data_IF_430747455454
#
_entry.id   IF_430747455454
#
_cell.length_a   1.000
_cell.length_b   1.000
_cell.length_c   1.000
_cell.angle_alpha   90.00
_cell.angle_beta   90.00
_cell.angle_gamma   90.00
#
_symmetry.space_group_name_H-M   'P 1'
#
loop_
_entity.id
_entity.type
_entity.pdbx_description
1 polymer ?
#
# COMPACT_ATOMS: atom_id res chain seq x y z
N UNK A 1 -2.72 36.11 -6.66
CA UNK A 1 -2.45 34.62 -5.51
C UNK A 1 -3.93 34.98 -4.79
N UNK A 2 -4.78 33.60 -5.23
CA UNK A 2 -5.94 33.47 -4.22
C UNK A 2 -5.54 33.70 -2.57
N UNK A 3 -6.54 34.04 -2.02
CA UNK A 3 -6.63 34.17 -0.73
C UNK A 3 -6.28 32.72 0.31
N UNK A 4 -6.83 31.88 -0.24
CA UNK A 4 -6.80 30.40 -0.01
C UNK A 4 -5.19 29.75 0.13
N UNK A 5 -4.30 30.25 -0.89
CA UNK A 5 -3.12 29.50 -1.46
C UNK A 5 -1.58 30.15 -0.46
N UNK A 6 -2.38 31.30 0.32
CA UNK A 6 -1.40 32.62 1.43
C UNK A 6 -1.44 31.53 2.49
N UNK A 7 -2.97 31.42 3.17
CA UNK A 7 -3.11 30.82 3.97
C UNK A 7 -2.54 29.61 4.52
N UNK A 8 -2.78 28.44 3.67
CA UNK A 8 -1.54 27.12 3.41
C UNK A 8 -0.23 27.29 4.01
N UNK A 9 0.05 28.12 3.42
CA UNK A 9 1.79 28.42 3.90
C UNK A 9 2.22 28.92 5.20
N UNK A 10 1.24 29.89 5.64
CA UNK A 10 1.55 30.35 6.86
C UNK A 10 1.05 29.72 7.76
N UNK A 11 0.15 28.64 7.93
CA UNK A 11 0.00 27.56 9.03
C UNK A 11 0.74 26.35 9.17
N UNK A 12 1.96 26.19 8.06
CA UNK A 12 2.99 25.24 8.76
C UNK A 12 4.17 25.85 9.33
N UNK A 13 4.77 27.23 9.61
CA UNK A 13 5.66 27.86 10.05
C UNK A 13 5.13 28.04 11.78
N UNK A 14 4.41 27.74 12.52
CA UNK A 14 3.89 27.99 13.51
C UNK A 14 3.53 26.38 14.36
N UNK A 15 3.93 25.48 14.28
CA UNK A 15 3.84 24.51 15.16
C UNK A 15 5.11 23.58 14.95
N UNK A 16 5.53 23.64 16.29
CA UNK A 16 6.49 22.72 17.12
C UNK A 16 6.32 21.59 16.22
N UNK A 17 7.13 20.71 15.85
CA UNK A 17 7.45 19.16 15.67
C UNK A 17 6.87 18.57 16.44
N UNK A 18 5.98 17.74 16.45
CA UNK A 18 5.75 16.32 17.03
C UNK A 18 5.98 15.33 16.68
N UNK A 19 7.69 15.06 17.00
CA UNK A 19 8.19 14.39 15.74
C UNK A 19 8.23 12.84 16.53
N UNK A 20 6.57 12.49 16.23
CA UNK A 20 6.32 11.17 16.86
C UNK A 20 6.68 10.02 16.05
N UNK A 21 8.24 9.76 16.84
CA UNK A 21 8.89 7.92 16.01
C UNK A 21 9.29 8.10 14.56
N UNK A 22 10.35 8.91 14.21
CA UNK A 22 11.09 8.50 13.04
C UNK A 22 11.26 7.11 12.95
N UNK A 23 9.80 6.76 11.99
CA UNK A 23 9.83 5.54 11.03
C UNK A 23 11.54 5.07 10.87
N UNK A 24 11.66 4.07 11.35
CA UNK A 24 12.51 3.50 10.37
C UNK A 24 12.69 2.48 8.97
N UNK A 25 13.41 3.50 8.51
CA UNK A 25 13.33 2.73 6.61
C UNK A 25 13.30 1.55 6.94
N UNK A 26 12.09 0.57 6.38
CA UNK A 26 12.20 -0.69 6.02
C UNK A 26 11.33 -1.06 6.92
N UNK A 27 10.31 -0.89 7.70
CA UNK A 27 9.13 -1.43 8.26
C UNK A 27 8.18 -1.15 7.28
N UNK A 28 7.74 -1.45 6.59
CA UNK A 28 6.35 -1.31 6.01
C UNK A 28 5.21 -2.13 6.93
N UNK A 29 4.07 -1.59 6.59
CA UNK A 29 2.25 -1.98 6.92
C UNK A 29 2.34 -3.22 5.88
N UNK A 30 1.63 -3.92 7.16
CA UNK A 30 0.94 -5.19 6.64
C UNK A 30 0.32 -5.11 5.34
N UNK A 31 -0.16 -3.47 5.14
CA UNK A 31 -1.01 -3.27 3.83
C UNK A 31 0.27 -3.18 2.88
N UNK A 32 0.97 -2.25 2.66
CA UNK A 32 1.92 -2.43 1.95
C UNK A 32 2.86 -3.48 1.04
N UNK A 33 2.94 -4.65 2.17
CA UNK A 33 3.76 -5.90 1.93
C UNK A 33 2.77 -6.93 1.13
N UNK A 34 1.06 -6.93 1.55
CA UNK A 34 0.32 -7.50 0.74
C UNK A 34 -0.20 -7.38 -0.30
N UNK A 35 -0.03 -5.52 -0.62
CA UNK A 35 0.12 -5.55 -1.79
C UNK A 35 0.98 -5.47 -2.95
N UNK A 36 2.45 -5.92 -2.47
CA UNK A 36 3.90 -6.52 -3.21
C UNK A 36 3.52 -7.58 -3.29
N UNK A 37 3.01 -8.64 -2.74
CA UNK A 37 2.97 -10.16 -2.82
C UNK A 37 1.94 -10.00 -3.47
N UNK A 38 0.69 -9.53 -3.83
CA UNK A 38 -0.25 -9.89 -4.79
C UNK A 38 -0.48 -9.03 -5.99
N UNK A 39 1.15 -8.36 -6.14
CA UNK A 39 0.57 -7.16 -7.28
C UNK A 39 0.41 -7.89 -8.95
N UNK A 40 1.21 -8.99 -9.00
CA UNK A 40 1.33 -10.00 -10.25
C UNK A 40 2.01 -11.30 -9.58
N UNK A 41 1.64 -12.11 -10.54
CA UNK A 41 1.99 -13.66 -10.65
C UNK A 41 3.72 -13.37 -10.43
N UNK A 42 4.36 -12.67 -11.10
CA UNK A 42 5.43 -12.78 -10.44
C UNK A 42 6.06 -12.70 -9.46
N UNK A 43 5.52 -11.64 -8.42
CA UNK A 43 5.61 -11.59 -6.86
C UNK A 43 4.79 -12.62 -6.33
N UNK A 44 4.10 -13.79 -6.83
CA UNK A 44 3.90 -14.46 -5.98
C UNK A 44 4.55 -16.17 -6.44
N UNK A 45 5.57 -16.10 -7.78
CA UNK A 45 6.39 -16.93 -7.54
C UNK A 45 7.63 -16.98 -6.91
N UNK A 46 8.34 -15.07 -6.58
CA UNK A 46 8.87 -14.86 -6.11
C UNK A 46 8.64 -15.18 -4.23
N UNK A 47 7.40 -15.16 -3.84
CA UNK A 47 7.45 -15.37 -2.78
C UNK A 47 7.41 -16.93 -2.77
N UNK A 48 6.94 -17.50 -3.23
CA UNK A 48 7.07 -19.23 -3.23
C UNK A 48 8.75 -19.24 -3.46
N UNK A 49 9.82 -19.05 -3.70
CA UNK A 49 11.11 -18.99 -4.17
C UNK A 49 11.67 -19.19 -2.64
N UNK A 50 11.48 -17.64 -2.21
CA UNK A 50 11.71 -17.82 -0.68
C UNK A 50 11.21 -18.45 0.02
N UNK A 51 10.30 -18.77 0.15
CA UNK A 51 9.48 -19.87 0.99
C UNK A 51 10.30 -21.35 0.40
N UNK A 52 10.96 -21.68 -0.67
CA UNK A 52 11.66 -22.93 -1.10
C UNK A 52 12.77 -22.65 -0.30
N UNK A 53 13.89 -21.48 -0.54
CA UNK A 53 15.11 -21.36 0.10
C UNK A 53 14.99 -21.61 1.50
N UNK A 54 13.92 -21.13 2.68
CA UNK A 54 13.81 -21.33 4.19
C UNK A 54 13.19 -22.61 4.19
N UNK A 55 13.40 -23.48 3.64
CA UNK A 55 12.26 -24.66 3.61
C UNK A 55 12.43 -25.98 4.62
N UNK A 56 13.88 -25.94 4.33
CA UNK A 56 14.69 -26.79 5.56
C UNK A 56 14.36 -26.37 6.69
N UNK A 57 14.09 -25.41 7.22
CA UNK A 57 14.62 -24.61 8.18
C UNK A 57 12.98 -24.89 9.02
N UNK A 58 12.32 -24.63 8.32
CA UNK A 58 10.80 -24.38 8.38
C UNK A 58 9.74 -25.57 8.50
N UNK A 59 10.52 -26.80 7.62
CA UNK A 59 9.52 -27.91 7.32
C UNK A 59 8.93 -28.44 8.63
N UNK A 60 9.41 -28.74 9.71
CA UNK A 60 8.79 -29.68 10.42
C UNK A 60 7.53 -29.18 11.65
N UNK A 61 7.73 -27.80 11.19
CA UNK A 61 6.73 -26.64 11.81
C UNK A 61 5.47 -26.82 10.98
N UNK A 62 5.52 -27.21 9.60
CA UNK A 62 4.53 -26.74 8.43
C UNK A 62 4.05 -28.48 7.84
N UNK A 63 4.48 -29.30 7.69
CA UNK A 63 5.06 -30.55 6.98
C UNK A 63 3.51 -31.07 7.30
N UNK A 64 2.54 -31.43 8.72
CA UNK A 64 1.81 -31.86 8.81
C UNK A 64 0.49 -31.12 8.33
N UNK A 65 0.71 -29.67 8.45
CA UNK A 65 -0.65 -28.60 7.98
C UNK A 65 -0.86 -28.78 6.23
N UNK A 66 0.68 -28.92 5.35
CA UNK A 66 0.82 -28.71 4.35
C UNK A 66 0.69 -30.66 4.03
N UNK A 67 0.49 -31.06 4.44
CA UNK A 67 -0.39 -32.83 4.22
C UNK A 67 -1.50 -32.92 4.33
N UNK A 68 -2.26 -32.09 5.32
CA UNK A 68 -3.84 -31.70 5.28
C UNK A 68 -4.69 -31.10 4.21
N UNK A 69 -3.98 -29.97 4.02
CA UNK A 69 -4.59 -29.10 2.74
C UNK A 69 -4.44 -29.69 1.24
N UNK A 70 -2.98 -30.25 1.01
CA UNK A 70 -3.35 -31.69 -0.20
C UNK A 70 -4.25 -32.56 0.09
N UNK A 71 -4.75 -33.11 0.65
CA UNK A 71 -5.20 -33.66 1.14
C UNK A 71 -6.92 -33.45 1.05
N UNK A 72 -7.44 -31.84 0.99
CA UNK A 72 -8.37 -31.74 0.80
C UNK A 72 -9.47 -31.64 -0.40
N UNK A 73 -10.23 -32.90 -0.33
CA UNK A 73 -10.88 -33.26 -1.12
C UNK A 73 -12.32 -32.26 -1.62
N UNK A 74 -12.46 -31.70 -1.01
CA UNK A 74 -13.89 -31.05 -1.08
C UNK A 74 -13.50 -29.42 -0.64
N UNK A 75 -13.91 -28.49 -1.24
CA UNK A 75 -13.90 -27.01 -1.32
C UNK A 75 -14.41 -26.54 0.02
N UNK A 76 -15.07 -27.19 0.93
CA UNK A 76 -15.16 -26.80 2.50
C UNK A 76 -14.34 -27.00 3.42
N UNK A 77 -13.75 -28.72 2.69
CA UNK A 77 -12.64 -29.03 3.38
C UNK A 77 -11.27 -27.92 3.39
N UNK A 78 -11.03 -27.79 2.17
CA UNK A 78 -10.23 -26.71 1.80
C UNK A 78 -9.91 -25.39 2.88
N UNK A 79 -11.81 -24.58 2.63
CA UNK A 79 -11.53 -23.41 3.22
C UNK A 79 -11.60 -23.38 5.07
N UNK A 80 -12.09 -24.37 5.07
CA UNK A 80 -11.96 -24.77 6.76
C UNK A 80 -10.15 -24.87 7.19
N UNK A 81 -9.32 -24.91 6.36
CA UNK A 81 -8.08 -25.04 6.42
C UNK A 81 -7.39 -23.86 6.58
N UNK A 82 -8.36 -23.19 5.78
CA UNK A 82 -7.77 -21.46 5.63
C UNK A 82 -7.21 -20.52 6.33
N UNK A 83 -7.43 -20.75 8.32
CA UNK A 83 -6.83 -20.71 9.47
C UNK A 83 -5.66 -21.44 9.27
N UNK A 84 -4.96 -22.26 9.13
CA UNK A 84 -3.91 -23.01 9.46
C UNK A 84 -2.92 -22.72 8.04
N UNK A 85 -3.26 -22.08 7.03
CA UNK A 85 -2.84 -21.75 5.99
C UNK A 85 -1.84 -20.03 6.04
N UNK A 86 -0.78 -20.30 7.01
CA UNK A 86 0.36 -19.44 7.17
C UNK A 86 1.91 -20.42 6.68
N UNK A 87 2.65 -19.16 6.52
CA UNK A 87 4.10 -19.75 6.11
C UNK A 87 3.95 -20.26 5.17
N UNK A 88 4.85 -21.73 4.74
CA UNK A 88 4.87 -22.20 3.86
C UNK A 88 3.23 -22.80 3.72
N UNK A 89 2.41 -23.37 4.26
CA UNK A 89 1.35 -23.96 4.50
C UNK A 89 0.21 -23.54 3.30
N UNK A 90 0.49 -21.86 3.18
CA UNK A 90 -0.20 -20.48 2.67
C UNK A 90 0.20 -21.22 0.92
N UNK A 91 1.08 -21.51 0.65
CA UNK A 91 1.04 -21.84 -0.96
C UNK A 91 0.77 -23.39 -0.98
N UNK A 92 0.56 -24.33 -0.22
CA UNK A 92 0.02 -25.60 -0.31
C UNK A 92 -1.63 -24.97 -0.59
N UNK A 93 -2.03 -24.33 0.30
CA UNK A 93 -3.73 -24.23 0.11
C UNK A 93 -3.72 -23.26 -1.13
N UNK A 94 -3.41 -22.37 -1.57
CA UNK A 94 -3.70 -21.53 -3.12
C UNK A 94 -2.97 -22.53 -4.11
N UNK A 95 -1.98 -23.21 -3.90
CA UNK A 95 -2.14 -24.41 -5.22
C UNK A 95 -2.99 -25.56 -5.30
N UNK A 96 -4.09 -25.38 -3.92
CA UNK A 96 -4.96 -26.78 -4.03
C UNK A 96 -6.08 -25.77 -4.52
N UNK A 97 -6.49 -24.72 -4.03
CA UNK A 97 -7.45 -23.78 -3.75
C UNK A 97 -7.54 -23.63 -6.00
N UNK A 98 -6.81 -23.50 -6.79
CA UNK A 98 -6.58 -23.57 -7.70
C UNK A 98 -7.29 -24.66 -8.55
N UNK A 99 -6.81 -25.64 -7.73
CA UNK A 99 -7.78 -26.83 -8.48
C UNK A 99 -9.44 -27.27 -8.35
N UNK A 100 -10.00 -26.44 -7.70
CA UNK A 100 -10.93 -26.15 -7.04
C UNK A 100 -12.18 -25.30 -8.51
N UNK A 101 -11.85 -24.78 -9.51
CA UNK A 101 -12.60 -24.27 -10.58
C UNK A 101 -13.17 -22.85 -9.41
N UNK A 102 -14.53 -22.53 -10.23
CA UNK A 102 -15.66 -21.24 -9.89
C UNK A 102 -16.19 -22.19 -8.53
N UNK A 103 -15.99 -23.38 -8.57
CA UNK A 103 -16.88 -23.86 -7.23
C UNK A 103 -16.37 -23.09 -5.98
N UNK A 104 -15.36 -23.05 -5.59
CA UNK A 104 -14.87 -22.62 -4.38
C UNK A 104 -15.59 -20.78 -4.20
N UNK A 105 -15.60 -19.78 -5.25
CA UNK A 105 -16.38 -18.49 -4.88
C UNK A 105 -17.37 -18.81 -4.11
N UNK A 106 -18.47 -19.58 -4.16
CA UNK A 106 -19.92 -19.52 -3.62
C UNK A 106 -18.72 -19.34 -2.00
N UNK A 107 -18.63 -20.67 -1.46
CA UNK A 107 -17.82 -21.05 -0.32
C UNK A 107 -17.06 -19.98 0.26
N UNK A 108 -16.15 -19.60 -0.72
CA UNK A 108 -15.49 -18.53 -0.01
C UNK A 108 -16.46 -17.13 0.47
N UNK A 109 -17.21 -16.96 -0.22
CA UNK A 109 -18.01 -15.64 -0.55
C UNK A 109 -19.32 -16.03 1.14
N UNK A 110 -19.89 -17.06 1.23
CA UNK A 110 -20.62 -17.64 2.80
C UNK A 110 -19.16 -17.46 3.54
N UNK A 111 -18.13 -18.41 3.41
CA UNK A 111 -17.18 -17.91 4.90
C UNK A 111 -16.47 -16.28 4.98
N UNK A 112 -16.76 -15.28 4.14
CA UNK A 112 -16.37 -14.04 4.49
C UNK A 112 -17.41 -13.73 5.07
N UNK A 113 -18.77 -14.02 4.87
CA UNK A 113 -20.30 -13.40 5.50
C UNK A 113 -19.95 -13.57 6.78
N UNK A 114 -19.31 -14.47 7.55
CA UNK A 114 -19.50 -14.85 8.85
C UNK A 114 -18.40 -14.75 9.97
N UNK A 115 -17.36 -13.92 9.38
CA UNK A 115 -16.22 -13.48 9.69
C UNK A 115 -15.81 -12.49 10.83
N UNK A 116 -17.46 -11.77 11.10
CA UNK A 116 -17.32 -11.28 11.93
C UNK A 116 -17.62 -11.78 13.64
N UNK A 117 -18.15 -13.51 13.20
CA UNK A 117 -18.51 -14.44 14.63
C UNK A 117 -17.25 -14.66 14.82
N UNK A 118 -16.16 -14.70 14.56
CA UNK A 118 -14.96 -15.03 15.20
C UNK A 118 -14.36 -14.26 16.11
N UNK A 119 -14.02 -14.76 17.08
CA UNK A 119 -13.80 -13.99 18.52
C UNK A 119 -12.44 -13.68 18.30
N UNK A 120 -11.19 -14.27 17.54
CA UNK A 120 -9.90 -14.23 17.59
C UNK A 120 -9.30 -13.62 16.23
N UNK A 121 -8.86 -12.18 16.37
CA UNK A 121 -8.67 -11.46 15.27
C UNK A 121 -7.57 -11.92 14.36
N UNK A 122 -6.62 -12.39 15.31
CA UNK A 122 -5.11 -13.51 14.56
C UNK A 122 -5.82 -14.29 13.61
N UNK A 123 -6.66 -15.38 13.67
CA UNK A 123 -7.28 -16.09 13.10
C UNK A 123 -7.87 -15.44 12.11
N UNK A 124 -9.30 -14.43 12.42
CA UNK A 124 -9.70 -13.85 11.59
C UNK A 124 -8.66 -13.41 10.50
N UNK A 125 -7.37 -12.42 10.62
CA UNK A 125 -6.63 -11.78 9.89
C UNK A 125 -5.74 -13.00 8.53
N UNK A 126 -5.38 -14.18 9.50
CA UNK A 126 -5.56 -15.21 8.24
C UNK A 126 -5.96 -15.85 7.47
N UNK A 127 -7.14 -15.76 7.77
CA UNK A 127 -8.40 -16.07 6.73
C UNK A 127 -8.73 -15.28 5.74
N UNK A 128 -8.81 -13.88 6.25
CA UNK A 128 -8.92 -12.90 5.66
C UNK A 128 -8.09 -12.60 4.21
N UNK A 129 -6.96 -12.73 4.50
CA UNK A 129 -5.33 -12.76 3.55
C UNK A 129 -5.54 -13.80 2.71
N UNK A 130 -6.04 -15.17 3.61
CA UNK A 130 -5.99 -16.68 2.22
C UNK A 130 -7.13 -16.46 1.60
N UNK A 131 -8.19 -16.08 1.74
CA UNK A 131 -9.62 -15.45 1.29
C UNK A 131 -9.31 -14.24 0.41
N UNK A 132 -9.54 -13.37 0.57
CA UNK A 132 -9.06 -12.50 -0.25
C UNK A 132 -7.76 -12.43 -1.43
N UNK A 133 -6.57 -12.99 -0.58
CA UNK A 133 -5.56 -13.53 -1.47
C UNK A 133 -6.30 -14.52 -2.70
N UNK A 134 -6.82 -15.24 -2.34
CA UNK A 134 -7.34 -16.58 -3.29
C UNK A 134 -8.47 -15.28 -4.58
N UNK A 135 -8.94 -14.04 -4.11
CA UNK A 135 -10.09 -13.51 -5.37
C UNK A 135 -9.56 -12.57 -5.91
N UNK A 136 -8.55 -12.16 -5.53
CA UNK A 136 -7.36 -11.63 -6.24
C UNK A 136 -7.66 -12.14 -7.24
N UNK A 137 -6.91 -14.09 -7.88
CA UNK A 137 -6.76 -14.38 -8.77
C UNK A 137 -7.90 -14.63 -9.33
N UNK A 138 -9.13 -14.49 -9.10
CA UNK A 138 -10.43 -15.05 -9.58
C UNK A 138 -11.12 -13.79 -10.66
N UNK A 139 -10.72 -12.80 -10.43
CA UNK A 139 -10.70 -11.57 -11.70
C UNK A 139 -11.93 -10.96 -11.24
N UNK A 140 -12.70 -10.56 -12.29
CA UNK A 140 -14.01 -9.81 -11.42
C UNK A 140 -15.12 -10.19 -10.31
N UNK A 141 -15.04 -11.61 -10.79
CA UNK A 141 -15.81 -12.58 -9.70
C UNK A 141 -15.48 -12.37 -8.41
N UNK A 142 -14.29 -12.52 -8.51
CA UNK A 142 -13.30 -12.15 -6.99
C UNK A 142 -13.99 -10.93 -6.49
N UNK A 143 -13.75 -9.96 -7.99
CA UNK A 143 -14.10 -8.53 -7.08
C UNK A 143 -15.17 -7.98 -7.01
N UNK A 144 -16.81 -9.02 -7.37
CA UNK A 144 -17.90 -8.69 -7.16
C UNK A 144 -17.85 -9.92 -5.82
N UNK A 145 -17.17 -10.59 -5.32
CA UNK A 145 -17.50 -10.87 -3.87
C UNK A 145 -17.30 -10.12 -2.76
N UNK A 146 -15.58 -9.34 -2.88
CA UNK A 146 -15.24 -8.67 -2.55
C UNK A 146 -16.11 -7.09 -2.09
N UNK A 147 -16.35 -6.76 -3.09
CA UNK A 147 -17.80 -5.74 -2.83
C UNK A 147 -19.11 -6.07 -2.20
N UNK A 148 -19.70 -6.95 -2.62
CA UNK A 148 -20.49 -7.52 -1.62
C UNK A 148 -20.71 -7.95 -0.31
N UNK A 149 -19.13 -8.61 0.17
CA UNK A 149 -18.58 -8.73 1.36
C UNK A 149 -18.16 -7.73 2.04
N UNK A 150 -17.47 -6.32 1.16
CA UNK A 150 -17.24 -5.93 1.98
C UNK A 150 -17.63 -4.63 3.63
N UNK A 151 -18.63 -4.50 3.66
CA UNK A 151 -18.97 -4.10 4.79
C UNK A 151 -19.52 -5.29 6.20
N UNK A 152 -19.31 -6.25 6.00
CA UNK A 152 -19.45 -7.58 6.09
C UNK A 152 -17.78 -7.68 7.24
N UNK A 153 -16.90 -7.15 6.60
CA UNK A 153 -15.53 -7.61 7.01
C UNK A 153 -15.11 -6.00 8.26
N UNK A 154 -14.42 -6.40 9.08
CA UNK A 154 -13.80 -5.69 9.82
C UNK A 154 -12.64 -4.91 9.07
N UNK A 155 -12.01 -3.68 10.45
CA UNK A 155 -11.68 -3.11 9.98
C UNK A 155 -9.89 -3.51 8.79
N UNK A 156 -9.03 -4.68 9.74
CA UNK A 156 -8.73 -5.29 9.11
C UNK A 156 -8.53 -5.71 7.05
N UNK A 157 -9.78 -6.16 7.31
CA UNK A 157 -10.41 -7.09 6.21
C UNK A 157 -11.01 -6.13 5.15
N UNK A 158 -11.41 -4.62 5.41
CA UNK A 158 -11.55 -3.89 4.11
C UNK A 158 -10.47 -2.94 4.14
N UNK A 159 -9.14 -2.83 4.94
CA UNK A 159 -8.30 -2.48 4.70
C UNK A 159 -7.66 -3.25 3.15
N UNK A 160 -7.47 -4.81 3.89
CA UNK A 160 -6.82 -5.79 2.57
C UNK A 160 -7.86 -5.87 1.34
N UNK A 161 -9.46 -5.81 1.53
CA UNK A 161 -10.33 -5.92 0.51
C UNK A 161 -9.95 -4.91 -0.63
N UNK A 162 -9.89 -3.52 -0.02
CA UNK A 162 -9.02 -2.17 -0.87
C UNK A 162 -8.20 -2.58 -1.78
N UNK A 163 -6.88 -2.77 -1.06
CA UNK A 163 -5.89 -3.11 -2.21
C UNK A 163 -6.49 -4.31 -2.98
N UNK A 164 -7.37 -5.49 -3.06
CA UNK A 164 -7.62 -6.51 -3.85
C UNK A 164 -7.70 -5.90 -4.86
N UNK A 165 -9.09 -5.20 -4.59
CA UNK A 165 -10.23 -4.65 -4.74
C UNK A 165 -9.42 -3.29 -6.23
N UNK A 166 -8.21 -2.70 -5.79
CA UNK A 166 -7.10 -2.36 -6.08
C UNK A 166 -6.78 -2.71 -7.66
N UNK A 167 -5.88 -3.57 -6.99
CA UNK A 167 -5.45 -4.66 -8.09
C UNK A 167 -6.10 -5.67 -8.97
N UNK A 168 -7.43 -5.46 -8.54
CA UNK A 168 -8.69 -6.22 -9.51
C UNK A 168 -8.81 -4.96 -10.68
N UNK A 169 -8.76 -3.63 -11.00
CA UNK A 169 -9.23 -2.58 -11.66
C UNK A 169 -10.82 -2.49 -10.77
N UNK A 170 -11.17 -2.74 -10.08
CA UNK A 170 -12.46 -2.52 -9.85
C UNK A 170 -12.86 -1.56 -9.70
N UNK A 171 -13.44 -0.14 -10.39
CA UNK A 171 -13.43 0.90 -10.82
C UNK A 171 -14.77 1.42 -9.59
N UNK A 172 -15.96 0.07 -9.64
CA UNK A 172 -17.15 0.49 -8.75
C UNK A 172 -16.90 0.62 -7.76
N UNK A 173 -15.52 0.00 -7.13
CA UNK A 173 -15.08 -0.06 -5.52
C UNK A 173 -14.70 1.11 -5.50
N UNK A 174 -14.60 2.29 -5.82
CA UNK A 174 -13.47 3.75 -6.05
C UNK A 174 -14.62 4.26 -4.60
N UNK A 175 -15.86 4.60 -4.70
CA UNK A 175 -16.57 5.62 -3.50
C UNK A 175 -16.69 4.59 -2.37
N UNK A 176 -16.61 3.28 -2.32
CA UNK A 176 -16.77 2.45 -1.62
C UNK A 176 -15.94 2.73 -0.50
N UNK A 177 -14.81 2.32 -1.06
CA UNK A 177 -13.01 2.05 -0.42
C UNK A 177 -12.72 3.58 0.03
N UNK A 178 -12.87 4.90 -0.69
CA UNK A 178 -13.12 6.31 -0.38
C UNK A 178 -13.88 6.25 0.95
N UNK A 179 -15.70 5.74 1.32
CA UNK A 179 -15.82 5.87 2.22
C UNK A 179 -15.10 5.44 3.51
N UNK A 180 -14.58 4.42 3.33
CA UNK A 180 -13.71 3.33 4.41
C UNK A 180 -12.39 4.32 4.78
N UNK A 181 -11.54 4.78 3.80
CA UNK A 181 -10.77 5.62 4.10
C UNK A 181 -10.88 6.83 4.98
N UNK A 182 -12.13 7.57 4.92
CA UNK A 182 -12.94 8.56 5.68
C UNK A 182 -12.77 8.25 6.48
N UNK A 183 -13.03 7.09 7.27
CA UNK A 183 -13.71 6.49 9.03
C UNK A 183 -11.98 5.80 8.96
N UNK A 184 -11.48 5.32 8.69
CA UNK A 184 -10.10 4.93 8.88
C UNK A 184 -9.23 5.27 9.36
N UNK A 185 -8.96 6.91 8.49
CA UNK A 185 -8.10 7.76 8.66
C UNK A 185 -8.69 8.71 10.06
N UNK A 186 -9.61 8.73 10.50
CA UNK A 186 -9.77 8.85 11.81
C UNK A 186 -9.29 8.12 13.11
N UNK A 187 -9.17 7.29 12.67
CA UNK A 187 -8.54 5.72 14.06
C UNK A 187 -6.94 6.36 14.17
N UNK A 188 -6.33 6.51 14.93
CA UNK A 188 -5.09 6.80 15.41
C UNK A 188 -4.49 5.77 15.79
N UNK A 189 -4.83 4.73 16.25
CA UNK A 189 -4.33 3.68 17.24
C UNK A 189 -3.71 2.61 15.73
N UNK A 190 -4.45 2.75 14.58
CA UNK A 190 -4.53 1.73 13.16
C UNK A 190 -4.02 2.41 12.21
N UNK A 191 -2.91 2.11 11.56
CA UNK A 191 -3.05 2.38 9.82
C UNK A 191 -3.90 1.78 8.62
N UNK A 192 -5.35 1.15 9.28
CA UNK A 192 -5.68 0.48 7.91
C UNK A 192 -6.43 1.24 6.95
N UNK A 193 -5.71 3.02 6.77
CA UNK A 193 -6.29 3.82 5.70
C UNK A 193 -5.38 3.44 5.15
N UNK A 194 -3.92 2.92 5.03
CA UNK A 194 -3.12 2.31 3.92
C UNK A 194 -3.66 1.39 2.78
N UNK A 195 -4.58 0.50 3.10
CA UNK A 195 -4.91 -0.63 2.41
C UNK A 195 -5.87 0.15 1.17
N UNK A 196 -6.81 1.12 2.20
CA UNK A 196 -7.51 2.33 1.11
C UNK A 196 -7.05 2.79 0.40
N UNK A 197 -5.50 3.24 1.07
CA UNK A 197 -4.72 4.13 -0.30
C UNK A 197 -4.17 3.53 -1.59
N UNK A 198 -3.77 2.55 -0.80
CA UNK A 198 -3.10 1.35 -1.81
C UNK A 198 -4.25 1.14 -3.16
N UNK A 199 -5.55 0.88 -2.54
CA UNK A 199 -6.39 0.22 -3.45
C UNK A 199 -6.54 1.82 -4.14
N UNK A 200 -6.86 2.93 -3.82
CA UNK A 200 -7.30 3.88 -4.65
C UNK A 200 -6.54 4.54 -5.28
N UNK A 201 -4.94 4.56 -5.30
CA UNK A 201 -4.02 4.64 -5.84
C UNK A 201 -3.72 4.06 -7.23
N UNK A 202 -4.11 2.30 -7.26
CA UNK A 202 -3.99 1.85 -8.12
C UNK A 202 -5.10 1.93 -8.55
N UNK A 203 -6.55 2.45 -8.61
CA UNK A 203 -7.97 2.60 -9.35
C UNK A 203 -7.75 4.23 -9.72
N UNK A 204 -6.89 5.06 -9.45
CA UNK A 204 -6.16 6.52 -10.17
C UNK A 204 -7.14 7.13 -9.53
N UNK A 205 -7.64 7.02 -8.44
CA UNK A 205 -8.74 8.15 -7.91
C UNK A 205 -7.84 9.28 -7.74
N UNK A 206 -9.16 10.18 -7.81
CA UNK A 206 -8.55 11.28 -8.16
C UNK A 206 -8.37 12.54 -6.65
N UNK A 207 -9.02 11.53 -5.66
CA UNK A 207 -8.84 12.21 -4.07
C UNK A 207 -8.22 11.88 -3.48
N UNK A 208 -7.20 11.12 -3.78
CA UNK A 208 -5.90 10.54 -3.28
C UNK A 208 -4.79 11.51 -3.04
N UNK A 209 -4.24 12.76 -4.10
CA UNK A 209 -3.67 13.39 -3.70
C UNK A 209 -3.96 14.26 -2.57
N UNK A 210 -4.92 14.84 -2.86
CA UNK A 210 -5.89 15.40 -1.59
C UNK A 210 -5.37 14.85 -0.23
N UNK A 211 -5.70 14.08 0.06
CA UNK A 211 -5.69 12.81 1.21
C UNK A 211 -3.80 13.02 1.43
N UNK A 212 -3.05 12.49 0.81
CA UNK A 212 -1.89 12.64 0.42
C UNK A 212 -1.25 14.01 1.31
N UNK A 213 -1.63 14.64 0.49
CA UNK A 213 -1.40 16.29 1.10
C UNK A 213 -1.75 17.01 2.40
N UNK A 214 -3.06 16.43 2.92
CA UNK A 214 -3.38 16.37 3.68
C UNK A 214 -2.51 16.11 4.88
N UNK A 215 -2.16 14.70 5.37
CA UNK A 215 -1.33 14.09 5.95
C UNK A 215 0.14 15.33 6.31
N UNK A 216 0.98 15.52 4.55
CA UNK A 216 2.15 16.46 4.85
C UNK A 216 1.76 17.32 5.50
N UNK A 217 0.49 18.24 5.34
CA UNK A 217 0.49 19.46 6.04
C UNK A 217 0.45 19.87 7.50
N UNK A 218 -0.45 18.11 7.74
CA UNK A 218 -0.75 18.78 8.85
C UNK A 218 0.47 17.84 9.73
N UNK A 219 1.42 17.64 9.27
CA UNK A 219 2.44 16.44 9.65
C UNK A 219 2.29 15.21 10.45
N UNK A 220 1.52 14.59 9.92
CA UNK A 220 0.99 13.52 9.96
C UNK A 220 1.80 12.21 9.81
N UNK A 221 3.09 12.11 9.97
CA UNK A 221 3.82 10.82 8.98
C UNK A 221 3.47 9.25 9.43
N UNK A 222 3.41 8.71 8.34
CA UNK A 222 3.83 7.21 8.28
C UNK A 222 4.78 6.54 7.21
N UNK A 223 5.27 5.67 7.82
CA UNK A 223 6.26 5.06 6.92
C UNK A 223 6.02 5.76 5.36
N UNK A 224 5.15 5.11 5.16
CA UNK A 224 4.76 4.88 3.66
C UNK A 224 4.56 6.39 2.91
N UNK A 225 4.26 7.80 3.17
CA UNK A 225 3.70 8.41 3.05
C UNK A 225 4.53 8.85 1.90
N UNK A 226 5.58 9.08 2.00
CA UNK A 226 6.94 9.99 0.74
C UNK A 226 6.85 8.61 -0.27
N UNK A 227 6.93 7.54 -0.27
CA UNK A 227 6.64 6.59 -1.26
C UNK A 227 5.46 6.24 -1.89
N UNK A 228 3.92 6.85 -1.46
CA UNK A 228 2.85 7.14 -1.66
C UNK A 228 2.86 8.34 -2.31
N UNK A 229 3.24 9.58 -2.01
CA UNK A 229 3.57 10.81 -2.41
C UNK A 229 4.49 11.09 -4.08
N UNK A 230 5.12 9.71 -3.67
CA UNK A 230 5.97 9.46 -5.20
C UNK A 230 5.31 8.67 -6.32
N UNK A 231 4.50 8.35 -6.00
CA UNK A 231 3.43 7.60 -7.15
C UNK A 231 2.25 8.36 -7.89
N UNK A 232 1.62 8.85 -6.40
CA UNK A 232 0.39 9.39 -6.66
C UNK A 232 0.04 10.98 -5.97
N UNK A 233 1.28 11.29 -5.17
CA UNK A 233 1.43 12.91 -5.16
C UNK A 233 1.09 13.67 -6.78
N UNK A 234 0.94 15.00 -6.41
CA UNK A 234 0.73 16.16 -7.40
C UNK A 234 1.53 17.32 -6.96
N UNK A 235 1.42 18.16 -7.89
CA UNK A 235 2.50 19.58 -8.11
C UNK A 235 2.31 20.38 -6.80
N UNK A 236 0.96 20.30 -6.10
CA UNK A 236 0.53 20.80 -4.95
C UNK A 236 1.25 20.60 -3.47
N UNK A 237 2.06 19.34 -3.48
CA UNK A 237 2.54 18.70 -3.05
C UNK A 237 4.41 19.06 -2.60
N UNK A 238 4.75 19.54 -3.75
CA UNK A 238 5.89 19.78 -4.29
C UNK A 238 6.91 20.75 -3.29
N UNK A 239 6.27 21.89 -2.83
CA UNK A 239 6.55 22.91 -1.89
C UNK A 239 6.65 22.00 -0.94
N UNK A 240 5.69 21.76 -0.51
CA UNK A 240 5.46 21.43 1.17
C UNK A 240 6.51 20.53 1.38
N UNK A 241 6.98 19.65 0.35
CA UNK A 241 8.45 18.37 0.57
C UNK A 241 9.58 18.99 1.27
N UNK A 242 9.87 19.98 0.17
CA UNK A 242 11.16 21.34 0.01
C UNK A 242 10.84 21.58 1.44
N UNK A 243 10.25 22.40 1.60
CA UNK A 243 9.77 22.66 3.27
C UNK A 243 10.33 22.11 4.27
N UNK A 244 9.53 20.82 3.68
CA UNK A 244 9.95 19.71 5.46
C UNK A 244 11.27 19.32 4.91
N UNK A 245 11.89 19.23 3.99
CA UNK A 245 13.17 18.83 3.60
C UNK A 245 14.48 19.83 4.15
N UNK A 246 14.02 21.33 4.60
CA UNK A 246 14.60 22.33 4.99
C UNK A 246 14.53 22.08 6.89
N UNK A 247 13.67 21.56 7.28
CA UNK A 247 13.34 21.43 8.48
C UNK A 247 14.11 20.04 9.00
N UNK A 248 14.03 19.56 8.32
CA UNK A 248 14.76 17.64 8.70
C UNK A 248 16.34 18.12 8.92
N UNK A 249 16.58 17.01 9.56
CA UNK A 249 18.09 16.55 9.51
C UNK A 249 18.81 15.88 8.29
N UNK A 250 19.52 16.00 8.34
CA UNK A 250 20.40 15.73 7.02
C UNK A 250 20.16 14.46 6.73
N UNK A 251 19.94 13.66 7.40
CA UNK A 251 20.03 11.93 7.31
C UNK A 251 18.34 11.44 7.19
N UNK A 252 17.62 12.40 7.23
CA UNK A 252 16.53 12.10 6.79
C UNK A 252 15.70 13.01 5.85
N UNK A 253 16.50 14.34 5.66
CA UNK A 253 15.94 14.99 4.36
C UNK A 253 15.66 14.57 2.84
N UNK A 254 16.53 12.66 2.91
CA UNK A 254 16.10 12.44 1.76
C UNK A 254 15.17 11.38 1.06
N UNK A 255 14.04 10.93 1.98
CA UNK A 255 13.08 10.85 1.45
C UNK A 255 11.84 12.01 0.79
N UNK A 256 11.63 13.21 1.73
CA UNK A 256 10.75 13.77 0.98
C UNK A 256 11.74 14.64 -0.48
N UNK A 257 12.89 14.83 -0.81
CA UNK A 257 13.37 15.05 -1.75
C UNK A 257 13.00 13.90 -2.58
N UNK A 258 13.44 12.63 -2.77
CA UNK A 258 12.83 11.39 -3.33
C UNK A 258 11.55 11.87 -3.53
N UNK A 259 10.69 11.62 -2.64
CA UNK A 259 9.42 12.05 -3.07
C UNK A 259 8.66 13.50 -4.61
N UNK A 260 9.64 14.09 -3.86
CA UNK A 260 9.55 15.50 -4.78
C UNK A 260 10.24 15.34 -6.17
N UNK A 261 10.97 14.40 -6.39
CA UNK A 261 11.67 14.04 -7.38
C UNK A 261 10.79 13.18 -8.08
N UNK A 262 9.93 12.19 -7.52
CA UNK A 262 8.94 11.31 -7.86
C UNK A 262 7.67 11.71 -8.57
N UNK A 263 7.03 13.17 -7.60
CA UNK A 263 6.60 13.36 -8.24
C UNK A 263 6.67 14.82 -9.92
N UNK A 264 8.19 15.16 -9.80
CA UNK A 264 8.66 15.91 -10.68
C UNK A 264 8.43 15.47 -11.90
N UNK A 265 9.16 14.16 -11.88
CA UNK A 265 9.07 13.23 -13.26
C UNK A 265 8.14 13.22 -14.09
N UNK A 266 6.95 12.93 -13.01
CA UNK A 266 5.76 12.32 -13.58
C UNK A 266 4.56 14.08 -13.97
N UNK A 267 4.42 14.88 -13.38
CA UNK A 267 4.02 16.24 -13.63
C UNK A 267 4.84 16.70 -14.78
N UNK A 268 6.09 16.44 -15.38
CA UNK A 268 6.85 17.42 -16.17
C UNK A 268 8.06 18.25 -15.73
N UNK A 269 8.93 18.94 -16.36
CA UNK A 269 9.53 20.12 -15.91
C UNK A 269 8.73 21.31 -15.71
N UNK A 270 7.98 21.40 -16.89
CA UNK A 270 6.94 23.02 -17.10
C UNK A 270 6.31 23.06 -16.03
N UNK A 271 5.49 22.11 -15.61
CA UNK A 271 4.58 22.11 -14.03
C UNK A 271 5.29 22.39 -12.99
N UNK A 272 6.75 21.68 -12.79
CA UNK A 272 7.37 21.72 -11.94
C UNK A 272 8.24 23.80 -11.91
N UNK A 273 8.45 23.60 -13.02
CA UNK A 273 9.26 25.45 -13.04
C UNK A 273 8.20 25.85 -12.32
N UNK A 274 6.97 26.09 -13.40
CA UNK A 274 5.55 27.01 -12.93
C UNK A 274 5.12 27.38 -11.12
N UNK A 275 5.21 25.76 -10.81
CA UNK A 275 4.88 25.62 -9.52
C UNK A 275 6.12 26.57 -7.95
N UNK A 276 7.28 26.36 -8.95
CA UNK A 276 8.23 26.83 -7.82
C UNK A 276 8.46 28.42 -8.41
N UNK A 277 7.65 29.19 -9.67
CA UNK A 277 7.68 30.23 -9.95
C UNK A 277 7.11 30.94 -9.25
N UNK A 278 5.84 30.40 -8.92
CA UNK A 278 4.87 30.56 -8.18
C UNK A 278 5.12 30.91 -6.42
N UNK A 279 6.01 30.66 -6.10
CA UNK A 279 5.86 29.68 -4.47
C UNK A 279 7.24 30.78 -3.90
N UNK A 280 7.93 31.75 -5.34
CA UNK A 280 9.07 32.50 -5.13
C UNK A 280 8.61 33.68 -5.19
N UNK A 281 9.37 34.29 -3.55
CA UNK A 281 9.25 36.03 -3.48
C UNK A 281 9.63 36.79 -4.38
N UNK A 282 10.91 36.55 -5.17
CA UNK A 282 11.71 36.93 -6.21
C UNK A 282 11.29 36.72 -7.74
N UNK A 283 10.81 37.51 -8.18
CA UNK A 283 10.26 37.25 -9.80
C UNK A 283 11.64 36.62 -10.77
N UNK A 284 12.91 36.48 -9.94
CA UNK A 284 14.02 36.27 -11.17
C UNK A 284 13.57 34.54 -11.32
N UNK A 285 13.28 34.31 -12.57
CA UNK A 285 12.80 32.87 -12.76
C UNK A 285 13.94 32.21 -12.69
N UNK A 286 15.74 32.42 -12.56
CA UNK A 286 16.56 31.58 -12.62
C UNK A 286 16.63 31.27 -11.14
N UNK A 287 15.94 31.62 -10.02
CA UNK A 287 15.72 30.82 -9.05
C UNK A 287 15.00 29.17 -9.12
N UNK A 288 13.87 29.13 -9.98
CA UNK A 288 12.94 28.13 -10.20
C UNK A 288 13.54 27.51 -11.10
N UNK A 289 13.89 27.78 -12.07
CA UNK A 289 15.25 26.55 -12.98
C UNK A 289 16.00 26.05 -12.29
N UNK A 290 16.79 26.51 -11.26
CA UNK A 290 17.89 26.21 -11.35
C UNK A 290 17.13 25.23 -10.05
N UNK A 291 16.53 25.07 -9.35
CA UNK A 291 15.68 24.44 -8.23
C UNK A 291 15.06 22.90 -9.18
N UNK A 292 14.34 23.37 -10.42
CA UNK A 292 13.69 22.57 -11.16
C UNK A 292 15.50 21.17 -11.25
N UNK A 293 16.47 21.92 -11.68
CA UNK A 293 17.58 21.26 -11.84
C UNK A 293 17.75 19.92 -10.99
N UNK A 294 17.88 20.75 -9.53
CA UNK A 294 18.33 19.98 -8.84
C UNK A 294 17.62 19.23 -8.26
N UNK A 295 16.34 19.35 -8.33
CA UNK A 295 15.27 18.10 -8.18
C UNK A 295 15.11 17.22 -8.83
N UNK A 296 15.31 17.66 -10.28
CA UNK A 296 15.57 16.44 -11.25
C UNK A 296 16.70 15.99 -11.77
N UNK A 297 18.30 16.01 -11.27
CA UNK A 297 19.25 15.97 -11.19
C UNK A 297 19.21 13.91 -11.12
N UNK A 298 18.42 14.23 -10.14
CA UNK A 298 17.74 12.56 -9.92
C UNK A 298 17.42 11.63 -10.92
N UNK A 299 17.68 11.08 -11.15
CA UNK A 299 16.65 10.18 -12.44
C UNK A 299 15.76 9.40 -12.32
N UNK A 300 14.40 9.38 -12.77
CA UNK A 300 13.47 8.40 -12.45
C UNK A 300 14.13 7.06 -11.69
N UNK A 301 14.82 6.16 -12.73
CA UNK A 301 15.30 5.17 -12.18
C UNK A 301 15.54 4.93 -10.45
N UNK A 302 16.29 6.31 -10.28
CA UNK A 302 16.95 6.36 -8.82
C UNK A 302 15.51 6.64 -7.82
N UNK A 303 14.90 7.42 -8.23
CA UNK A 303 13.40 7.34 -7.48
C UNK A 303 12.38 5.90 -7.63
N UNK A 304 12.76 5.36 -8.43
CA UNK A 304 12.07 3.95 -7.96
C UNK A 304 12.76 2.86 -7.84
N UNK A 305 14.32 2.85 -7.79
CA UNK A 305 15.24 1.67 -7.09
C UNK A 305 14.38 2.25 -5.52
N UNK A 306 14.64 3.91 -4.76
CA UNK A 306 14.75 4.35 -3.73
C UNK A 306 13.16 3.65 -2.94
N UNK A 307 12.37 3.94 -3.81
CA UNK A 307 10.89 3.52 -3.82
C UNK A 307 10.74 2.12 -4.20
N UNK A 308 11.30 1.30 -4.60
CA UNK A 308 10.99 -0.15 -4.69
C UNK A 308 9.98 -1.05 -4.96
N UNK A 309 9.46 -0.72 -3.62
CA UNK A 309 8.48 -1.51 -3.24
C UNK A 309 7.11 -1.24 -3.56
N UNK A 310 7.31 0.33 -3.75
CA UNK A 310 5.97 0.67 -4.43
C UNK A 310 5.88 0.70 -5.91
N UNK A 311 6.67 0.98 -6.50
CA UNK A 311 6.76 0.84 -8.03
C UNK A 311 7.08 -0.38 -8.59
N UNK A 312 7.26 -1.30 -8.40
CA UNK A 312 7.74 -2.96 -9.28
C UNK A 312 7.04 -3.76 -7.91
N UNK A 313 6.66 -5.18 -8.27
CA UNK A 313 6.90 -6.25 -7.81
C UNK A 313 7.47 -6.79 -6.94
N UNK A 314 7.15 -7.44 -6.26
CA UNK A 314 8.29 -8.14 -5.17
C UNK A 314 9.22 -8.92 -5.42
N UNK A 315 10.75 -8.39 -5.02
CA UNK A 315 12.06 -9.01 -5.77
C UNK A 315 12.90 -10.21 -4.62
N UNK A 316 13.34 -10.99 -5.08
CA UNK A 316 13.66 -11.62 -4.09
C UNK A 316 14.95 -10.68 -3.13
N UNK A 317 15.70 -9.26 -4.39
CA UNK A 317 16.07 -8.28 -2.87
C UNK A 317 15.44 -8.12 -1.78
N UNK A 318 14.19 -7.54 -2.13
CA UNK A 318 13.34 -7.28 -1.27
C UNK A 318 12.59 -7.67 0.03
N UNK A 319 13.03 -8.99 -0.40
CA UNK A 319 12.35 -10.30 0.54
C UNK A 319 13.25 -10.77 1.77
N UNK A 320 14.85 -10.39 0.71
CA UNK A 320 16.36 -11.20 2.13
C UNK A 320 15.79 -9.92 3.52
N UNK A 321 15.64 -8.63 3.27
CA UNK A 321 15.17 -8.00 4.08
C UNK A 321 14.67 -8.27 4.98
N UNK A 322 13.37 -8.74 4.67
CA UNK A 322 12.49 -8.99 5.65
C UNK A 322 12.83 -10.36 6.52
N UNK A 323 13.71 -11.30 5.61
CA UNK A 323 13.90 -12.38 6.29
C UNK A 323 15.00 -12.69 7.51
N UNK A 324 15.56 -10.97 7.89
CA UNK A 324 16.65 -10.69 8.59
C UNK A 324 16.01 -10.35 9.99
#
# INVERSE_FOLDING_TARGET
MSKRKRQNISLIKDREPVISTVVTPGSFSAATLSRSILFNAQSWETSEKIGAKIKSRVWPQYHETIKRIERAQTVEALVDLAPEAVGLARNAWYRQARQFGPEILPVISDRLRTMSGIPDEDVRTVIIECLGGELRWRGEAGAKILLERFDQLDYYGRSFASIVLGLLDAQAAADLIWKFYQKAVQDRYEAHFIGALWGLIDLKDIRVPDALLDFLIKRRYFAELFGLLSIAGDERAIIPLLLLAIDLPEETKFEPLMSASGISHRIGRDILTSTLEEASADDTGSWAETMAEAILDRSQDQVEEYFAIFYRPLSELDAEGITE
#
